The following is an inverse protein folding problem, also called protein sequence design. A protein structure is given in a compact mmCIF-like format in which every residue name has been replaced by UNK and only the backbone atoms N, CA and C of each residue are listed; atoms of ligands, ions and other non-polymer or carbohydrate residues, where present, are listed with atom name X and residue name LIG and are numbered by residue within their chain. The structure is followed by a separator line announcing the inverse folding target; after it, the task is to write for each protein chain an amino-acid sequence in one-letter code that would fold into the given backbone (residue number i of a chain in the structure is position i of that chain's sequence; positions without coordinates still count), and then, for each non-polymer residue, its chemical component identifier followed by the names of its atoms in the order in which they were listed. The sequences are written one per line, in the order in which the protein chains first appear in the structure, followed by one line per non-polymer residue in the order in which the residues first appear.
data_IF_318420033175
#
_entry.id   IF_318420033175
#
_cell.length_a   1.000
_cell.length_b   1.000
_cell.length_c   1.000
_cell.angle_alpha   90.00
_cell.angle_beta   90.00
_cell.angle_gamma   90.00
#
_symmetry.space_group_name_H-M   'P 1'
#
loop_
_entity.id
_entity.type
_entity.pdbx_description
1 polymer ?
#
# COMPACT_ATOMS: atom_id res chain seq x y z
N UNK A 1 1.22 7.39 14.03
CA UNK A 1 2.01 8.69 13.74
C UNK A 1 0.67 9.79 13.44
N UNK A 2 0.65 11.39 13.46
CA UNK A 2 -0.28 12.12 13.24
C UNK A 2 -0.51 12.21 11.68
N UNK A 3 -2.05 11.78 11.50
CA UNK A 3 -2.60 12.02 10.25
C UNK A 3 -2.35 13.03 8.98
N UNK A 4 -1.24 13.72 9.57
CA UNK A 4 -0.80 14.85 8.40
C UNK A 4 0.47 13.98 7.70
N UNK A 5 0.96 13.30 8.77
CA UNK A 5 2.03 12.40 7.73
C UNK A 5 1.09 11.42 7.07
N UNK A 6 0.78 10.75 7.27
CA UNK A 6 -0.30 9.81 6.05
C UNK A 6 -1.14 10.29 5.11
N UNK A 7 -1.33 12.02 5.02
CA UNK A 7 -1.37 12.66 3.62
C UNK A 7 -0.69 13.27 3.14
N UNK A 8 0.27 13.82 3.70
CA UNK A 8 1.77 14.90 3.00
C UNK A 8 2.79 13.96 2.44
N UNK A 9 3.01 13.19 3.01
CA UNK A 9 4.19 12.12 2.56
C UNK A 9 3.76 11.20 1.30
N UNK A 10 2.88 10.89 1.23
CA UNK A 10 2.50 10.57 0.02
C UNK A 10 2.49 11.54 -1.04
N UNK A 11 1.62 11.99 -0.68
CA UNK A 11 1.97 13.76 -1.72
C UNK A 11 2.86 13.68 -2.66
N UNK A 12 4.24 13.98 -1.46
CA UNK A 12 5.59 14.68 -1.60
C UNK A 12 6.30 13.59 -2.40
N UNK A 13 6.23 11.95 -1.83
CA UNK A 13 6.55 11.31 -2.85
C UNK A 13 6.38 11.04 -4.04
N UNK A 14 5.01 10.87 -4.26
CA UNK A 14 4.40 10.89 -5.60
C UNK A 14 4.89 12.01 -6.77
N UNK A 15 4.66 13.40 -6.17
CA UNK A 15 5.45 14.04 -6.94
C UNK A 15 6.76 14.13 -7.20
N UNK A 16 7.76 13.78 -6.01
CA UNK A 16 9.09 13.43 -6.00
C UNK A 16 9.43 12.33 -7.47
N UNK A 17 8.24 11.13 -7.05
CA UNK A 17 8.09 10.63 -8.57
C UNK A 17 8.17 10.91 -9.90
N UNK A 18 7.60 12.15 -9.77
CA UNK A 18 7.19 13.03 -11.00
C UNK A 18 6.12 11.86 -11.94
N UNK A 19 5.08 11.57 -10.82
CA UNK A 19 3.44 10.98 -11.51
C UNK A 19 2.68 12.12 -12.05
N UNK A 20 2.69 13.50 -11.26
CA UNK A 20 1.60 14.37 -12.31
C UNK A 20 2.17 14.45 -13.58
N UNK A 21 3.14 14.15 -14.22
CA UNK A 21 3.92 14.24 -15.53
C UNK A 21 2.69 13.67 -16.52
N UNK A 22 2.43 12.37 -16.05
CA UNK A 22 1.47 11.51 -17.06
C UNK A 22 0.31 10.78 -16.27
N UNK A 23 0.21 11.25 -15.22
CA UNK A 23 -1.56 11.28 -14.45
C UNK A 23 -1.45 12.96 -13.87
N UNK A 24 -3.22 12.82 -13.75
CA UNK A 24 -3.48 14.03 -13.01
C UNK A 24 -3.27 14.08 -11.48
N UNK A 25 -2.99 15.43 -11.25
CA UNK A 25 -2.43 15.79 -9.55
C UNK A 25 -3.50 15.21 -9.27
N UNK A 26 -4.96 15.50 -9.75
CA UNK A 26 -6.02 15.11 -8.54
C UNK A 26 -6.57 13.22 -8.35
N UNK A 27 -5.81 12.72 -9.54
CA UNK A 27 -5.38 11.06 -8.58
C UNK A 27 -4.51 11.18 -7.85
N UNK A 28 -3.04 11.57 -7.32
CA UNK A 28 -2.28 11.63 -6.49
C UNK A 28 -3.34 12.40 -4.94
N UNK A 29 -3.93 13.32 -5.44
CA UNK A 29 -4.72 13.75 -4.12
C UNK A 29 -6.18 12.93 -3.65
N UNK A 30 -6.71 12.12 -4.64
CA UNK A 30 -7.91 11.51 -4.40
C UNK A 30 -7.35 10.19 -3.09
N UNK A 31 -5.76 10.04 -4.13
CA UNK A 31 -5.55 8.86 -3.50
C UNK A 31 -4.91 9.02 -1.47
N UNK A 32 -4.75 10.43 -1.69
CA UNK A 32 -3.97 10.44 -0.14
C UNK A 32 -4.76 10.87 0.81
N UNK A 33 -6.35 11.47 -0.17
CA UNK A 33 -7.53 11.94 0.76
C UNK A 33 -7.84 10.90 1.35
N UNK A 34 -7.88 9.63 0.60
CA UNK A 34 -8.30 8.30 1.03
C UNK A 34 -7.88 7.60 2.09
N UNK A 35 -6.04 8.16 2.17
CA UNK A 35 -5.23 7.36 3.96
C UNK A 35 -6.46 8.39 4.73
N UNK A 36 -6.47 9.51 4.51
CA UNK A 36 -6.89 9.93 5.85
C UNK A 36 -8.12 9.48 6.24
N UNK A 37 -8.65 8.91 5.07
CA UNK A 37 -9.97 8.85 5.83
C UNK A 37 -10.01 7.48 6.65
N UNK A 38 -8.89 6.49 6.68
CA UNK A 38 -8.64 5.50 7.43
C UNK A 38 -8.71 5.70 8.63
N UNK A 39 -7.54 6.86 8.75
CA UNK A 39 -7.47 7.49 10.09
C UNK A 39 -8.90 7.99 11.42
N UNK A 40 -9.67 8.30 10.22
CA UNK A 40 -11.02 8.11 10.96
C UNK A 40 -11.54 7.39 12.26
N UNK A 41 -10.74 6.30 12.26
CA UNK A 41 -11.16 5.25 13.53
C UNK A 41 -10.16 5.60 14.88
N UNK A 42 -9.84 6.34 14.26
CA UNK A 42 -9.25 7.33 15.32
C UNK A 42 -9.62 7.99 16.54
N UNK A 43 -10.50 8.99 15.43
CA UNK A 43 -11.52 9.72 15.62
C UNK A 43 -12.75 9.10 16.65
N UNK A 44 -12.82 7.94 16.65
CA UNK A 44 -14.56 7.52 17.00
C UNK A 44 -13.93 6.14 18.23
N UNK A 45 -12.69 5.92 18.49
CA UNK A 45 -12.25 5.40 19.83
C UNK A 45 -12.21 4.02 19.50
N UNK A 46 -12.59 3.27 18.80
CA UNK A 46 -12.55 2.04 18.23
C UNK A 46 -11.10 1.88 18.11
N UNK A 47 -10.63 0.64 18.90
CA UNK A 47 -9.34 -0.24 18.78
C UNK A 47 -8.74 -0.22 17.46
N UNK A 48 -7.80 0.50 17.20
CA UNK A 48 -7.01 0.86 15.86
C UNK A 48 -7.00 -0.85 14.97
N UNK A 49 -8.21 -0.87 14.27
CA UNK A 49 -8.66 -2.62 14.06
C UNK A 49 -9.58 -1.91 12.90
N UNK A 50 -10.73 -1.54 13.13
CA UNK A 50 -11.61 -1.15 11.84
C UNK A 50 -11.04 -1.05 10.51
N UNK A 51 -9.87 -0.12 10.55
CA UNK A 51 -9.90 0.58 9.21
C UNK A 51 -8.36 -0.15 8.90
N UNK A 52 -7.57 -0.36 10.09
CA UNK A 52 -6.53 -0.28 10.20
C UNK A 52 -6.09 -2.10 10.02
N UNK A 53 -6.67 -3.04 8.66
CA UNK A 53 -6.39 -4.01 8.77
C UNK A 53 -5.77 -4.35 7.65
N UNK A 54 -5.72 -5.77 7.05
CA UNK A 54 -5.07 -6.08 5.64
C UNK A 54 -6.50 -6.56 4.92
N UNK A 55 -7.87 -6.46 5.14
CA UNK A 55 -8.50 -7.00 4.64
C UNK A 55 -8.95 -5.03 3.72
N UNK A 56 -8.92 -4.19 4.19
CA UNK A 56 -9.47 -2.45 4.28
C UNK A 56 -8.42 -2.01 3.44
N UNK A 57 -7.31 -2.19 3.91
CA UNK A 57 -6.09 -1.66 3.16
C UNK A 57 -5.05 -2.15 2.25
N UNK A 58 -5.09 -3.42 2.10
CA UNK A 58 -4.80 -4.10 0.79
C UNK A 58 -5.67 -4.89 0.24
N UNK A 59 -6.82 -5.46 0.90
CA UNK A 59 -7.39 -6.23 0.02
C UNK A 59 -8.53 -5.83 -0.60
N UNK A 60 -9.38 -4.74 -0.30
CA UNK A 60 -10.25 -3.84 -1.25
C UNK A 60 -9.44 -3.15 -2.21
N UNK A 61 -8.69 -2.28 -1.95
CA UNK A 61 -7.39 -1.83 -2.65
C UNK A 61 -7.16 -2.64 -3.87
N UNK A 62 -6.79 -3.64 -3.35
CA UNK A 62 -6.25 -4.72 -4.61
C UNK A 62 -7.44 -5.14 -5.72
N UNK A 63 -8.58 -5.47 -4.79
CA UNK A 63 -9.61 -5.56 -5.92
C UNK A 63 -10.07 -4.93 -6.28
N UNK A 64 -9.84 -3.61 -6.22
CA UNK A 64 -10.37 -2.49 -7.00
C UNK A 64 -9.49 -2.44 -8.04
N UNK A 65 -8.18 -2.02 -7.85
CA UNK A 65 -6.92 -2.64 -8.97
C UNK A 65 -7.66 -3.72 -9.92
N UNK A 66 -7.67 -4.94 -9.40
CA UNK A 66 -8.15 -5.90 -10.07
C UNK A 66 -9.46 -5.87 -11.34
N UNK A 67 -10.23 -4.94 -10.46
CA UNK A 67 -11.78 -4.45 -11.04
C UNK A 67 -11.31 -3.69 -12.31
N UNK A 68 -10.44 -2.84 -12.68
CA UNK A 68 -10.21 -1.91 -13.50
C UNK A 68 -9.61 -2.38 -14.39
N UNK A 69 -8.36 -3.28 -14.25
CA UNK A 69 -7.75 -4.18 -15.53
C UNK A 69 -8.85 -4.96 -16.19
N UNK A 70 -9.81 -5.83 -14.98
CA UNK A 70 -10.69 -6.80 -16.08
C UNK A 70 -12.12 -5.71 -16.54
N UNK A 71 -12.38 -4.57 -16.16
CA UNK A 71 -13.17 -3.33 -17.44
C UNK A 71 -12.74 -3.06 -18.43
N UNK A 72 -11.52 -3.33 -18.51
CA UNK A 72 -10.38 -2.37 -19.59
C UNK A 72 -10.72 -0.77 -19.37
N UNK A 73 -10.71 -0.34 -18.15
CA UNK A 73 -11.03 0.85 -17.63
C UNK A 73 -9.82 1.91 -18.85
N UNK A 74 -9.79 3.45 -18.78
CA UNK A 74 -9.15 4.34 -18.82
C UNK A 74 -7.73 4.20 -18.17
N UNK A 75 -6.61 4.73 -19.02
CA UNK A 75 -5.05 4.23 -18.50
C UNK A 75 -5.13 5.43 -17.34
N UNK A 76 -5.98 6.34 -17.12
CA UNK A 76 -6.01 7.62 -16.04
C UNK A 76 -6.79 6.33 -14.97
N UNK A 77 -7.57 5.83 -15.04
CA UNK A 77 -8.48 5.14 -13.91
C UNK A 77 -7.49 4.16 -12.93
N UNK A 78 -6.89 3.18 -13.98
CA UNK A 78 -5.80 2.36 -13.71
C UNK A 78 -5.08 2.91 -12.64
N UNK A 79 -4.23 4.10 -13.22
CA UNK A 79 -3.83 4.86 -12.35
C UNK A 79 -3.92 5.01 -11.30
N UNK A 80 -4.91 5.52 -11.02
CA UNK A 80 -5.45 6.07 -9.88
C UNK A 80 -6.00 4.87 -9.03
N UNK A 81 -6.42 3.62 -9.35
CA UNK A 81 -6.69 2.44 -8.91
C UNK A 81 -5.08 1.86 -8.16
N UNK A 82 -4.11 1.89 -8.69
CA UNK A 82 -2.47 1.61 -8.44
C UNK A 82 -2.19 2.61 -7.08
N UNK A 83 -2.68 3.76 -7.53
CA UNK A 83 -2.16 4.88 -6.41
C UNK A 83 -2.95 4.47 -5.17
N UNK A 84 -4.02 4.43 -5.21
CA UNK A 84 -5.00 3.88 -3.82
C UNK A 84 -3.71 2.56 -3.33
N UNK A 85 -4.01 1.69 -4.18
CA UNK A 85 -3.47 0.54 -3.35
C UNK A 85 -2.10 0.97 -2.55
N UNK A 86 -0.98 1.53 -3.37
CA UNK A 86 -0.06 1.52 -2.87
C UNK A 86 -0.02 2.88 -1.67
N UNK A 87 -0.56 3.99 -2.16
CA UNK A 87 -0.96 4.65 -0.44
C UNK A 87 -1.20 4.12 0.36
N UNK A 88 -2.51 3.07 0.77
CA UNK A 88 -2.91 2.74 1.31
C UNK A 88 -2.08 1.01 2.03
N UNK A 89 -1.70 1.03 1.36
CA UNK A 89 -0.67 -0.44 1.58
C UNK A 89 0.50 -0.15 2.28
N UNK A 90 1.11 1.04 1.76
CA UNK A 90 2.27 1.67 2.81
C UNK A 90 1.99 2.23 3.78
N UNK A 91 0.30 3.46 4.06
CA UNK A 91 0.17 3.33 5.41
C UNK A 91 0.17 2.42 6.58
N UNK A 92 -0.50 1.06 6.30
CA UNK A 92 -0.68 0.01 7.13
C UNK A 92 0.59 -0.20 7.50
N UNK A 93 1.47 -0.51 6.57
CA UNK A 93 3.28 -0.82 6.74
C UNK A 93 3.94 0.40 7.49
N UNK A 94 3.57 1.55 7.33
CA UNK A 94 4.16 2.53 8.20
C UNK A 94 3.61 1.82 10.08
N UNK A 95 2.23 1.85 10.26
CA UNK A 95 1.55 1.93 11.36
C UNK A 95 2.23 0.36 12.08
N UNK A 96 2.63 -0.32 11.61
CA UNK A 96 3.78 -1.61 12.02
C UNK A 96 4.48 -1.11 12.84
N UNK A 97 5.27 -0.06 12.53
CA UNK A 97 6.57 0.97 13.05
C UNK A 97 6.59 1.58 14.50
N UNK A 98 5.22 2.15 14.33
CA UNK A 98 4.64 3.28 15.06
C UNK A 98 4.17 3.14 16.37
N UNK A 99 3.14 1.52 16.44
CA UNK A 99 2.27 1.80 17.45
C UNK A 99 1.17 -0.22 17.51
N UNK A 100 1.58 -0.74 16.33
CA UNK A 100 1.20 -1.20 15.78
C UNK A 100 -0.24 -1.48 15.37
N UNK A 101 -0.48 -3.06 15.01
CA UNK A 101 -2.13 -3.00 13.96
C UNK A 101 -2.50 -4.14 14.23
N UNK A 102 -3.76 -4.29 14.81
CA UNK A 102 -4.31 -5.35 14.32
C UNK A 102 -4.79 -5.85 13.14
N UNK A 103 -3.49 -6.50 12.19
CA UNK A 103 -3.34 -6.71 11.22
C UNK A 103 -4.88 -7.74 10.78
N UNK A 104 -5.46 -8.61 10.97
CA UNK A 104 -6.45 -9.52 10.79
C UNK A 104 -7.25 -9.46 11.41
N UNK A 105 -7.92 -8.13 11.99
CA UNK A 105 -9.07 -7.76 12.58
C UNK A 105 -10.38 -7.86 11.53
N UNK A 106 -11.76 -8.36 11.82
CA UNK A 106 -12.10 -8.65 13.06
C UNK A 106 -12.27 -10.47 13.43
N UNK A 107 -11.16 -10.93 12.53
CA UNK A 107 -10.75 -12.55 12.59
C UNK A 107 -10.17 -12.41 13.89
N UNK A 108 -8.75 -11.88 14.02
CA UNK A 108 -8.12 -11.50 15.30
C UNK A 108 -7.81 -10.16 16.36
N UNK A 109 -7.61 -10.26 17.57
CA UNK A 109 -7.24 -9.20 17.66
C UNK A 109 -6.26 -8.85 18.49
N UNK A 110 -4.97 -9.65 17.86
CA UNK A 110 -3.81 -9.70 18.08
C UNK A 110 -2.99 -8.52 17.31
N UNK A 111 -2.40 -7.78 18.15
CA UNK A 111 -1.98 -6.70 17.52
C UNK A 111 -0.49 -6.63 17.18
N UNK A 112 0.42 -6.48 15.86
CA UNK A 112 1.04 -6.72 15.32
C UNK A 112 2.31 -5.30 15.15
N UNK A 113 3.77 -5.08 15.79
CA UNK A 113 4.38 -4.57 15.69
C UNK A 113 5.53 -4.85 15.15
N UNK A 114 6.78 -3.61 14.64
CA UNK A 114 7.79 -3.97 14.21
C UNK A 114 8.72 -3.26 14.74
N UNK A 115 9.64 -3.41 16.12
CA UNK A 115 10.37 -2.95 17.03
C UNK A 115 11.55 -3.05 16.66
N UNK A 116 12.06 -1.96 15.77
CA UNK A 116 13.78 -2.20 15.82
C UNK A 116 14.53 -0.95 16.38
N UNK A 117 15.13 -1.36 17.44
CA UNK A 117 16.09 -0.07 17.99
C UNK A 117 17.66 -0.05 17.83
N UNK A 118 18.48 0.80 17.28
CA UNK A 118 19.78 0.64 17.88
C UNK A 118 20.32 1.56 18.95
N UNK A 119 20.27 1.20 19.87
CA UNK A 119 21.09 2.08 21.14
C UNK A 119 21.91 2.73 21.43
N UNK A 120 22.36 4.23 21.39
CA UNK A 120 23.23 5.11 21.54
C UNK A 120 23.51 5.80 22.96
N UNK A 121 24.67 4.88 23.40
CA UNK A 121 25.25 4.92 24.93
C UNK A 121 26.22 5.80 24.90
N UNK A 122 26.16 7.02 25.31
CA UNK A 122 27.10 8.03 25.32
C UNK A 122 27.70 8.24 27.06
N UNK A 123 28.80 8.28 27.10
CA UNK A 123 29.39 8.32 28.90
C UNK A 123 30.29 9.95 28.59
N UNK A 124 29.78 10.91 29.26
CA UNK A 124 30.20 11.97 29.61
C UNK A 124 31.35 11.76 30.76
N UNK A 125 32.84 11.72 30.73
CA UNK A 125 33.67 10.85 31.28
C UNK A 125 34.06 11.77 32.54
N UNK A 126 33.67 13.43 32.15
CA UNK A 126 33.98 14.29 32.88
C UNK A 126 33.14 14.85 33.93
N UNK A 127 31.99 14.33 33.57
CA UNK A 127 30.45 14.59 34.68
C UNK A 127 29.69 13.15 35.35
N UNK A 128 30.34 12.18 34.75
CA UNK A 128 29.85 10.74 35.35
C UNK A 128 28.66 10.56 35.34
N UNK A 129 27.95 11.56 33.71
CA UNK A 129 26.47 11.15 33.42
C UNK A 129 26.78 10.52 32.28
N UNK A 130 25.60 9.40 31.84
CA UNK A 130 25.56 8.10 31.03
C UNK A 130 24.30 8.65 30.09
N UNK A 131 24.45 9.50 29.12
CA UNK A 131 22.88 9.66 27.97
C UNK A 131 22.64 8.54 27.41
N UNK A 132 21.39 8.11 27.21
CA UNK A 132 20.94 6.77 26.62
C UNK A 132 19.93 7.95 25.29
N UNK A 133 20.95 7.78 23.82
CA UNK A 133 19.88 7.93 22.98
C UNK A 133 19.65 6.73 22.23
N UNK A 134 18.91 7.07 21.06
CA UNK A 134 18.61 6.34 19.81
C UNK A 134 19.87 6.65 18.29
N UNK A 135 20.50 5.70 18.05
CA UNK A 135 21.15 5.80 17.07
C UNK A 135 20.25 5.38 16.02
N UNK A 136 19.46 5.02 16.12
CA UNK A 136 18.70 4.41 15.18
C UNK A 136 16.95 4.36 15.69
N UNK A 137 16.02 4.63 15.74
CA UNK A 137 14.47 4.52 15.95
C UNK A 137 13.82 3.70 14.99
N UNK A 138 13.15 2.23 15.75
CA UNK A 138 11.66 2.08 14.91
C UNK A 138 11.16 2.98 13.95
N UNK A 139 11.08 4.37 14.82
CA UNK A 139 10.20 5.26 13.87
C UNK A 139 10.76 5.62 12.44
N UNK A 140 11.80 6.34 12.59
CA UNK A 140 13.33 6.25 11.50
C UNK A 140 13.08 5.70 10.51
N UNK A 141 13.10 4.20 10.97
CA UNK A 141 13.73 3.03 9.80
C UNK A 141 11.80 3.10 9.05
N UNK A 142 10.68 2.89 9.86
CA UNK A 142 9.58 3.12 9.53
C UNK A 142 9.17 3.71 8.42
N UNK A 143 9.73 5.46 8.64
CA UNK A 143 9.25 6.30 7.68
C UNK A 143 10.01 6.36 6.22
N UNK A 144 11.49 5.88 6.44
CA UNK A 144 12.44 5.64 5.41
C UNK A 144 11.94 4.12 4.37
N UNK A 145 11.33 3.57 5.09
CA UNK A 145 10.93 2.27 4.36
C UNK A 145 9.49 2.80 3.56
N UNK A 146 8.47 3.24 4.79
CA UNK A 146 6.93 4.13 3.75
C UNK A 146 7.77 4.75 3.00
N UNK A 147 9.03 5.89 2.72
CA UNK A 147 8.95 6.50 1.77
C UNK A 147 9.18 5.88 0.32
N UNK A 148 10.05 4.82 0.69
CA UNK A 148 10.66 3.79 -0.71
C UNK A 148 9.68 3.10 -0.54
N UNK A 149 8.70 2.86 -0.24
CA UNK A 149 7.63 1.75 -0.53
C UNK A 149 6.63 2.72 -1.62
N UNK A 150 6.21 3.88 -1.43
CA UNK A 150 5.39 4.63 -1.94
C UNK A 150 6.74 5.34 -3.52
N UNK A 151 7.59 5.87 -2.92
CA UNK A 151 8.72 6.32 -4.45
C UNK A 151 8.78 4.87 -5.27
N UNK A 152 9.36 4.40 -5.23
CA UNK A 152 9.66 3.48 -6.12
C UNK A 152 8.33 2.61 -6.93
N UNK A 153 7.35 2.09 -6.80
CA UNK A 153 6.49 1.77 -7.48
C UNK A 153 5.68 3.32 -8.04
N UNK A 154 5.70 4.59 -7.67
CA UNK A 154 5.41 5.34 -8.26
C UNK A 154 6.44 5.93 -9.46
N UNK A 155 7.56 5.86 -8.97
CA UNK A 155 8.43 5.95 -10.37
C UNK A 155 8.31 4.96 -12.07
N UNK A 156 7.94 3.97 -11.04
CA UNK A 156 7.39 2.87 -12.41
C UNK A 156 6.01 2.57 -12.52
N UNK A 157 5.15 2.93 -12.04
CA UNK A 157 3.92 3.45 -12.23
C UNK A 157 2.95 3.10 -13.75
N UNK A 158 3.46 3.61 -14.42
CA UNK A 158 3.22 3.23 -15.93
C UNK A 158 3.78 1.63 -16.85
N UNK A 159 4.87 1.38 -16.47
CA UNK A 159 5.73 -0.06 -16.29
C UNK A 159 4.42 -0.77 -15.67
N UNK A 160 4.25 -0.66 -14.57
CA UNK A 160 2.95 -1.35 -13.98
C UNK A 160 1.89 -1.34 -14.68
N UNK A 161 1.34 -0.83 -15.09
CA UNK A 161 0.04 -0.73 -15.50
C UNK A 161 0.33 -1.27 -17.00
N UNK A 162 1.03 -1.38 -17.87
CA UNK A 162 1.52 -1.72 -19.22
C UNK A 162 1.84 -3.66 -19.18
N UNK A 163 2.12 -3.67 -17.84
CA UNK A 163 2.90 -5.02 -17.73
C UNK A 163 1.64 -6.02 -17.41
N UNK A 164 0.78 -5.21 -15.98
CA UNK A 164 -0.36 -5.81 -15.78
C UNK A 164 -0.94 -5.92 -17.02
N UNK A 165 -1.66 -4.87 -17.88
CA UNK A 165 -2.42 -5.46 -19.26
C UNK A 165 -2.27 -6.31 -20.01
N UNK A 166 -0.64 -6.16 -20.40
CA UNK A 166 0.35 -7.31 -21.12
C UNK A 166 -0.25 -8.79 -20.37
N UNK A 167 -0.12 -8.69 -19.16
CA UNK A 167 -0.46 -10.13 -18.23
C UNK A 167 -2.01 -10.47 -18.35
N UNK A 168 -2.83 -9.76 -17.95
CA UNK A 168 -4.28 -9.83 -18.49
C UNK A 168 -4.99 -10.72 -19.38
N UNK A 169 -4.57 -9.43 -20.59
CA UNK A 169 -4.74 -9.96 -21.98
C UNK A 169 -3.95 -11.45 -22.45
N UNK A 170 -3.16 -11.28 -22.15
CA UNK A 170 -2.60 -13.02 -22.35
C UNK A 170 -3.41 -14.45 -21.19
N UNK A 171 -3.45 -13.49 -20.23
CA UNK A 171 -4.18 -14.62 -19.70
C UNK A 171 -5.88 -14.75 -20.32
N UNK A 172 -6.40 -13.72 -20.42
CA UNK A 172 -7.48 -14.03 -21.35
C UNK A 172 -7.80 -14.64 -22.30
N UNK A 173 -6.54 -14.48 -23.48
CA UNK A 173 -6.09 -15.47 -24.46
C UNK A 173 -5.80 -16.95 -24.25
N UNK A 174 -4.99 -17.01 -23.03
CA UNK A 174 -5.53 -18.69 -22.50
C UNK A 174 -6.58 -19.15 -22.74
N UNK A 175 -7.48 -18.53 -21.49
CA UNK A 175 -8.65 -19.11 -21.29
C UNK A 175 -9.73 -18.97 -22.30
N UNK A 176 -9.20 -18.88 -23.60
CA UNK A 176 -9.98 -18.23 -24.64
C UNK A 176 -9.97 -19.58 -25.22
N UNK A 177 -8.29 -19.95 -25.63
CA UNK A 177 -8.29 -21.16 -26.07
C UNK A 177 -7.99 -22.67 -25.59
N UNK A 178 -7.98 -22.44 -24.35
CA UNK A 178 -8.86 -23.68 -23.52
C UNK A 178 -10.09 -23.94 -23.74
N UNK A 179 -10.94 -23.02 -23.80
CA UNK A 179 -12.75 -23.29 -23.67
C UNK A 179 -12.98 -23.13 -24.89
N UNK A 180 -12.12 -22.69 -26.09
CA UNK A 180 -12.01 -23.29 -27.22
C UNK A 180 -11.86 -25.26 -28.02
N UNK A 181 -10.78 -25.17 -26.88
CA UNK A 181 -10.38 -26.89 -26.87
C UNK A 181 -11.73 -27.66 -26.10
N UNK A 182 -12.32 -27.36 -25.43
CA UNK A 182 -13.27 -28.69 -25.35
C UNK A 182 -13.88 -28.93 -26.28
N UNK A 183 -14.01 -30.62 -26.07
CA UNK A 183 -14.46 -31.51 -27.10
C UNK A 183 -15.62 -31.44 -27.27
N UNK A 184 -16.18 -31.29 -28.59
CA UNK A 184 -17.46 -31.29 -28.88
C UNK A 184 -17.83 -32.79 -28.61
N UNK A 185 -18.68 -33.09 -27.56
CA UNK A 185 -19.25 -34.46 -27.69
C UNK A 185 -19.73 -34.99 -28.72
N UNK A 186 -18.86 -35.95 -29.57
CA UNK A 186 -19.43 -36.40 -30.38
C UNK A 186 -20.51 -37.99 -29.92
N UNK A 187 -22.15 -37.18 -29.50
CA UNK A 187 -23.01 -37.99 -29.63
C UNK A 187 -23.09 -38.21 -30.89
N UNK A 188 -22.68 -39.32 -31.27
CA UNK A 188 -22.82 -40.37 -32.99
C UNK A 188 -22.84 -41.22 -32.75
N UNK A 189 -23.95 -41.93 -32.80
CA UNK A 189 -24.35 -43.52 -33.21
C UNK A 189 -24.33 -44.50 -31.67
N UNK A 190 -25.33 -44.83 -30.98
CA UNK A 190 -26.01 -46.43 -31.11
C UNK A 190 -27.52 -46.29 -31.14
#
# INVERSE_FOLDING_TARGET
MDILFHFIFPIIAAIAAKVHIRHPIRNILIAATLTVLVDVDHLVGFTRGTFHNIFVLVLIPLLFVAYTFHRKKFYQEKGLAILIFIFLSSHLFLDLFTGGVALFYPLSTVIYAINFNIPLIWTNITMGQSYEGMLVSSLGVGIALYFLLIVLPCMYLDDIISNMEKKHENFRRALKDLRSKKPRNYYKYS
#
